data_IF_975405810818
#
_entry.id   IF_975405810818
#
_cell.length_a   1.000
_cell.length_b   1.000
_cell.length_c   1.000
_cell.angle_alpha   90.00
_cell.angle_beta   90.00
_cell.angle_gamma   90.00
#
_symmetry.space_group_name_H-M   'P 1'
#
loop_
_entity.id
_entity.type
_entity.pdbx_description
1 polymer ?
#
# COMPACT_ATOMS: atom_id res chain seq x y z
N UNK A 1 25.60 -3.87 -0.98
CA UNK A 1 27.00 -4.65 -0.18
C UNK A 1 27.77 -3.61 0.95
N UNK A 2 28.28 -2.42 0.85
CA UNK A 2 28.28 -1.57 1.08
C UNK A 2 27.50 -1.06 2.21
N UNK A 3 26.28 -0.83 2.38
CA UNK A 3 25.40 -0.18 3.24
C UNK A 3 25.36 -1.06 4.78
N UNK A 4 25.47 -2.30 4.35
CA UNK A 4 25.84 -3.77 5.54
C UNK A 4 26.61 -3.03 6.23
N UNK A 5 28.22 -2.46 5.46
CA UNK A 5 29.30 -2.37 6.55
C UNK A 5 29.07 -1.26 7.30
N UNK A 6 28.30 -0.37 6.73
CA UNK A 6 28.31 1.23 7.20
C UNK A 6 27.51 1.49 8.53
N UNK A 7 26.66 0.53 8.60
CA UNK A 7 25.78 0.26 9.81
C UNK A 7 24.73 1.98 9.93
N UNK A 8 24.45 2.62 8.37
CA UNK A 8 23.59 3.77 8.36
C UNK A 8 22.26 3.63 8.35
N UNK A 9 21.29 3.98 8.81
CA UNK A 9 19.86 3.23 8.59
C UNK A 9 19.62 4.39 7.54
N UNK A 10 18.60 4.09 6.39
CA UNK A 10 18.35 4.82 5.43
C UNK A 10 16.44 4.56 5.38
N UNK A 11 16.20 5.82 4.79
CA UNK A 11 14.39 6.08 4.81
C UNK A 11 13.52 6.23 6.25
N UNK A 12 12.15 5.60 5.98
CA UNK A 12 11.97 5.17 7.52
C UNK A 12 12.29 4.81 8.83
N UNK A 13 13.27 4.05 8.46
CA UNK A 13 14.17 3.37 9.27
C UNK A 13 15.42 4.52 9.98
N UNK A 14 15.29 5.68 9.20
CA UNK A 14 16.40 6.80 9.80
C UNK A 14 15.27 8.00 10.62
N UNK A 15 14.15 7.97 9.86
CA UNK A 15 13.36 9.28 10.39
C UNK A 15 13.29 8.45 11.97
N UNK A 16 12.10 7.10 11.81
CA UNK A 16 11.64 6.54 13.10
C UNK A 16 13.09 6.62 14.27
N UNK A 17 14.22 6.31 13.94
CA UNK A 17 15.75 6.20 14.68
C UNK A 17 15.77 7.61 15.32
N UNK A 18 16.07 8.81 14.85
CA UNK A 18 15.84 9.85 14.86
C UNK A 18 14.76 10.78 16.13
N UNK A 19 13.63 10.04 15.94
CA UNK A 19 12.45 10.64 16.46
C UNK A 19 12.42 9.90 18.00
N UNK A 20 13.00 8.33 18.23
CA UNK A 20 13.04 7.85 19.37
C UNK A 20 14.31 8.30 20.02
N UNK A 21 15.12 8.85 19.49
CA UNK A 21 16.55 9.19 19.91
C UNK A 21 15.78 10.41 20.39
N UNK A 22 15.36 11.50 19.90
CA UNK A 22 14.65 12.55 20.59
C UNK A 22 13.90 12.41 21.87
N UNK A 23 12.86 11.43 21.56
CA UNK A 23 12.35 10.62 23.05
C UNK A 23 13.18 10.55 23.97
N UNK A 24 13.99 10.04 24.23
CA UNK A 24 14.99 9.85 25.19
C UNK A 24 15.91 10.83 25.53
N UNK A 25 15.90 11.77 24.90
CA UNK A 25 16.97 12.88 25.38
C UNK A 25 15.90 13.69 25.87
N UNK A 26 14.65 13.33 26.10
CA UNK A 26 13.31 14.31 26.50
C UNK A 26 13.27 14.06 27.78
N UNK A 27 13.85 12.61 27.98
CA UNK A 27 13.32 11.68 28.95
C UNK A 27 11.73 11.34 28.87
N UNK A 28 11.24 11.07 27.56
CA UNK A 28 10.26 10.77 27.57
C UNK A 28 10.10 9.57 27.27
N UNK A 29 8.83 8.45 27.95
CA UNK A 29 8.82 7.50 28.50
C UNK A 29 8.23 6.62 27.15
N UNK A 30 8.40 5.73 26.64
CA UNK A 30 7.98 5.48 25.08
C UNK A 30 7.67 3.49 25.41
N UNK A 31 6.72 3.21 25.63
CA UNK A 31 5.80 1.88 26.08
C UNK A 31 6.11 1.37 24.97
N UNK A 32 5.82 -0.14 24.71
CA UNK A 32 5.84 -0.71 23.72
C UNK A 32 5.07 -1.83 23.82
N UNK A 33 4.45 -2.65 23.16
CA UNK A 33 3.35 -3.53 23.79
C UNK A 33 2.32 -3.71 24.41
N UNK A 34 1.97 -1.87 24.37
CA UNK A 34 0.71 -1.18 25.10
C UNK A 34 -0.42 -1.03 23.96
N UNK A 35 -1.37 -2.08 24.13
CA UNK A 35 -2.62 -1.84 23.31
C UNK A 35 -3.56 -0.51 24.50
N UNK A 36 -4.36 -0.18 23.02
CA UNK A 36 -4.87 1.13 23.73
C UNK A 36 -6.85 0.59 24.45
N UNK A 37 -7.24 0.68 25.14
CA UNK A 37 -8.61 -0.28 25.42
C UNK A 37 -9.96 0.73 25.02
N UNK A 38 -10.17 1.52 25.93
CA UNK A 38 -10.97 2.70 26.08
C UNK A 38 -10.54 4.33 26.58
N UNK A 39 -10.63 5.33 26.48
CA UNK A 39 -10.90 6.28 27.40
C UNK A 39 -11.75 6.16 28.34
N UNK A 40 -11.12 6.67 29.65
CA UNK A 40 -11.60 7.30 30.86
C UNK A 40 -11.89 9.20 30.73
N UNK A 41 -13.59 8.81 30.95
CA UNK A 41 -14.52 9.86 30.96
C UNK A 41 -15.09 10.38 31.96
N UNK A 42 -14.84 11.62 32.73
CA UNK A 42 -15.75 12.04 33.64
C UNK A 42 -15.94 14.09 33.67
N UNK A 43 -17.21 13.89 33.72
CA UNK A 43 -18.17 14.89 33.63
C UNK A 43 -17.92 14.97 31.85
N UNK A 44 -17.86 14.53 30.72
CA UNK A 44 -18.16 14.62 29.60
C UNK A 44 -16.74 15.07 28.71
N UNK A 45 -15.19 14.71 29.88
CA UNK A 45 -14.26 15.39 29.71
C UNK A 45 -12.86 13.86 29.84
N UNK A 46 -12.45 13.95 28.41
CA UNK A 46 -11.27 12.44 28.76
C UNK A 46 -10.25 13.12 29.65
N UNK A 47 -10.20 11.90 30.89
CA UNK A 47 -9.11 12.38 31.73
C UNK A 47 -8.62 11.62 31.94
N UNK A 48 -8.30 10.37 30.93
CA UNK A 48 -7.41 9.22 30.84
C UNK A 48 -7.70 8.08 29.80
N UNK A 49 -6.83 7.30 30.05
CA UNK A 49 -7.19 5.83 28.93
C UNK A 49 -6.98 4.40 29.93
N UNK A 50 -7.48 4.04 29.52
CA UNK A 50 -7.27 2.24 29.73
C UNK A 50 -6.72 1.76 28.91
N UNK A 51 -5.52 1.26 29.09
CA UNK A 51 -4.31 0.71 28.44
C UNK A 51 -4.19 -1.21 29.28
N UNK A 52 -4.04 -1.75 27.75
CA UNK A 52 -3.04 -3.10 28.52
C UNK A 52 -1.59 -3.46 28.08
N UNK A 53 -0.96 -3.96 28.72
CA UNK A 53 0.78 -3.71 28.69
C UNK A 53 0.78 -4.80 29.37
N UNK A 54 1.46 -5.69 28.73
CA UNK A 54 2.05 -6.77 28.92
C UNK A 54 0.81 -7.90 29.72
N UNK A 55 0.14 -7.94 29.17
CA UNK A 55 -1.27 -8.92 29.55
C UNK A 55 -1.99 -8.23 30.84
N UNK A 56 -1.44 -7.16 31.42
CA UNK A 56 -2.42 -6.72 32.34
C UNK A 56 -2.54 -4.91 32.09
N UNK A 57 -4.08 -4.76 32.66
CA UNK A 57 -4.91 -3.62 32.64
C UNK A 57 -4.47 -2.49 33.34
N UNK A 58 -3.83 -1.79 32.80
CA UNK A 58 -3.51 -0.26 33.64
C UNK A 58 -4.55 1.29 33.40
N UNK A 59 -4.45 1.98 34.09
CA UNK A 59 -5.46 3.51 34.27
C UNK A 59 -4.60 4.26 34.28
N UNK A 60 -4.60 5.44 33.30
CA UNK A 60 -3.49 6.02 33.01
C UNK A 60 -4.56 7.65 33.13
N UNK A 61 -4.00 7.90 34.66
CA UNK A 61 -4.64 9.63 34.27
C UNK A 61 -3.83 10.90 33.74
N UNK A 62 -4.33 11.36 33.34
CA UNK A 62 -4.38 12.72 32.10
C UNK A 62 -4.36 13.67 32.94
N UNK A 63 -3.50 15.23 32.78
CA UNK A 63 -3.91 16.19 33.43
C UNK A 63 -4.40 17.37 32.29
N UNK A 64 -3.94 17.00 30.90
CA UNK A 64 -4.42 17.64 30.13
C UNK A 64 -5.08 17.36 28.87
N UNK A 65 -5.39 16.09 28.80
CA UNK A 65 -6.01 14.78 27.20
C UNK A 65 -4.92 14.05 26.85
N UNK A 66 -5.79 13.12 25.98
CA UNK A 66 -5.21 12.28 25.35
C UNK A 66 -5.21 12.22 23.86
N UNK A 67 -3.92 12.26 23.32
CA UNK A 67 -3.89 12.47 21.95
C UNK A 67 -3.80 11.17 21.31
N UNK A 68 -4.71 10.75 19.82
CA UNK A 68 -4.60 9.67 19.17
C UNK A 68 -4.20 10.08 17.97
N UNK A 69 -2.60 9.25 17.88
CA UNK A 69 -1.61 8.97 16.83
C UNK A 69 -1.41 8.08 16.11
N UNK A 70 -2.46 6.66 16.18
CA UNK A 70 -2.52 5.52 16.17
C UNK A 70 -2.42 4.87 14.70
N UNK A 71 -1.87 5.94 13.69
CA UNK A 71 -2.73 5.91 12.53
C UNK A 71 -4.08 5.85 12.21
N UNK A 72 -4.13 5.23 10.96
CA UNK A 72 -6.19 4.98 10.39
C UNK A 72 -6.64 3.75 10.47
N UNK A 73 -7.42 3.34 9.29
CA UNK A 73 -8.06 1.77 9.99
C UNK A 73 -7.62 0.85 8.65
N UNK A 74 -7.01 1.27 7.80
CA UNK A 74 -6.86 0.39 6.24
C UNK A 74 -6.58 -0.94 6.14
N UNK A 75 -6.32 -1.41 7.80
CA UNK A 75 -6.61 -2.68 8.04
C UNK A 75 -7.90 -3.38 8.20
N UNK A 76 -8.98 -2.68 8.50
CA UNK A 76 -10.53 -2.99 8.56
C UNK A 76 -10.88 -2.96 7.72
N UNK A 77 -11.86 -4.07 7.10
CA UNK A 77 -12.15 -4.20 6.03
C UNK A 77 -13.88 -3.86 6.16
N UNK A 78 -14.59 -3.24 7.53
CA UNK A 78 -15.41 -2.68 7.69
C UNK A 78 -15.50 -1.19 7.66
N UNK A 79 -14.41 -0.78 8.24
CA UNK A 79 -14.35 0.34 7.71
C UNK A 79 -14.15 1.10 6.67
N UNK A 80 -13.29 0.55 6.15
CA UNK A 80 -13.35 0.54 4.33
C UNK A 80 -14.60 0.50 4.04
N UNK A 81 -15.18 -0.29 3.84
CA UNK A 81 -16.66 -0.24 3.10
C UNK A 81 -17.40 0.69 3.75
N UNK A 82 -17.40 1.34 4.66
CA UNK A 82 -18.51 2.12 5.39
C UNK A 82 -17.91 3.80 4.70
N UNK A 83 -16.28 4.17 5.08
CA UNK A 83 -15.84 5.08 4.37
C UNK A 83 -15.20 5.39 3.36
N UNK A 84 -14.90 4.29 2.70
CA UNK A 84 -13.44 3.89 1.43
C UNK A 84 -14.58 3.99 0.43
N UNK A 85 -14.21 4.89 -0.77
CA UNK A 85 -14.60 4.52 -2.35
C UNK A 85 -14.62 2.72 -2.56
N UNK A 86 -15.42 2.51 -3.13
CA UNK A 86 -14.89 1.30 -4.06
C UNK A 86 -14.56 0.96 -5.27
N UNK A 87 -14.13 -0.31 -5.75
CA UNK A 87 -14.03 -1.56 -4.80
C UNK A 87 -13.17 -1.33 -3.58
N UNK A 88 -12.94 -2.17 -2.29
CA UNK A 88 -11.82 -1.37 -1.50
C UNK A 88 -11.72 -2.96 -1.06
N UNK A 89 -10.61 -3.31 -0.40
CA UNK A 89 -9.79 -4.80 0.40
C UNK A 89 -8.60 -4.56 1.00
N UNK A 90 -9.06 -4.58 2.50
CA UNK A 90 -7.60 -4.80 3.42
C UNK A 90 -6.42 -5.48 2.93
N UNK A 91 -6.43 -6.34 1.90
CA UNK A 91 -5.49 -7.00 1.81
C UNK A 91 -4.35 -6.12 0.89
N UNK A 92 -4.94 -5.11 -0.12
CA UNK A 92 -4.34 -4.04 -0.93
C UNK A 92 -3.51 -3.38 -0.15
N UNK A 93 -3.96 -3.09 1.08
CA UNK A 93 -3.09 -2.02 1.97
C UNK A 93 -1.80 -2.45 2.14
N UNK A 94 -0.88 -1.95 2.07
CA UNK A 94 0.69 -1.72 2.48
C UNK A 94 1.07 -1.29 3.77
N UNK A 95 -0.17 -0.73 4.91
CA UNK A 95 -0.10 -0.14 6.01
C UNK A 95 0.16 -1.66 6.98
N UNK A 96 1.08 -1.01 8.00
CA UNK A 96 0.76 -2.07 9.61
C UNK A 96 -0.65 -2.89 9.37
N UNK A 97 -0.27 -3.50 10.05
CA UNK A 97 -1.76 -4.50 10.24
C UNK A 97 -2.36 -4.21 11.62
N UNK A 98 -1.57 -3.42 12.53
CA UNK A 98 -2.08 -2.83 13.98
C UNK A 98 -3.23 -1.28 13.12
N UNK A 99 -3.53 -0.93 11.88
CA UNK A 99 -4.02 0.16 11.41
C UNK A 99 -5.27 -0.41 11.29
N UNK A 100 -5.80 -0.90 12.60
CA UNK A 100 -7.31 -1.17 12.26
C UNK A 100 -8.67 -0.72 13.11
N UNK A 101 -8.25 0.94 13.60
CA UNK A 101 -9.00 2.32 13.75
C UNK A 101 -9.60 2.02 15.11
N UNK A 102 -9.10 1.05 16.33
CA UNK A 102 -10.12 1.21 17.48
C UNK A 102 -10.02 2.49 18.26
N UNK A 103 -8.98 3.26 18.24
CA UNK A 103 -9.04 4.14 18.80
C UNK A 103 -9.57 5.39 18.08
N UNK A 104 -10.50 5.14 17.52
CA UNK A 104 -11.27 6.22 15.93
C UNK A 104 -12.33 5.72 16.35
N UNK A 105 -12.82 4.54 16.49
CA UNK A 105 -13.97 4.15 16.79
C UNK A 105 -14.41 4.37 18.24
N UNK A 106 -13.44 3.89 19.54
CA UNK A 106 -13.56 4.58 20.62
C UNK A 106 -13.99 5.97 20.90
N UNK A 107 -12.82 6.91 19.73
CA UNK A 107 -13.55 8.68 20.28
C UNK A 107 -14.70 8.92 19.43
N UNK A 108 -15.09 8.35 18.46
CA UNK A 108 -16.26 8.43 17.88
C UNK A 108 -17.17 8.39 19.01
N UNK A 109 -17.40 6.86 19.65
CA UNK A 109 -18.78 6.55 20.69
C UNK A 109 -18.56 7.60 22.19
N UNK A 110 -17.36 8.19 22.26
CA UNK A 110 -17.40 9.62 23.46
C UNK A 110 -18.02 10.54 22.58
N UNK A 111 -17.82 10.94 21.38
CA UNK A 111 -18.70 12.00 20.84
C UNK A 111 -18.15 13.25 20.26
N UNK A 112 -16.48 12.26 20.24
CA UNK A 112 -15.99 12.79 19.02
C UNK A 112 -16.22 13.07 16.84
N UNK A 113 -15.72 14.49 16.82
CA UNK A 113 -16.08 14.35 15.25
C UNK A 113 -15.43 13.65 14.74
N UNK A 114 -15.55 13.02 13.86
CA UNK A 114 -15.01 12.47 12.71
C UNK A 114 -14.99 13.27 11.22
N UNK A 115 -13.61 13.35 10.38
CA UNK A 115 -13.61 14.28 9.20
C UNK A 115 -12.64 13.38 8.49
N UNK A 116 -13.00 13.81 7.10
CA UNK A 116 -12.21 13.27 5.92
C UNK A 116 -12.06 11.38 5.93
N UNK A 117 -13.32 11.18 6.76
CA UNK A 117 -13.03 9.25 6.46
C UNK A 117 -12.89 8.90 4.93
N UNK A 118 -13.66 9.67 4.15
CA UNK A 118 -13.32 8.73 2.76
C UNK A 118 -12.22 9.42 2.50
N UNK A 119 -11.04 9.68 2.58
CA UNK A 119 -9.70 10.24 2.50
C UNK A 119 -8.81 9.84 2.91
N UNK A 120 -7.82 9.15 2.21
CA UNK A 120 -6.86 7.94 2.36
C UNK A 120 -5.52 8.38 1.20
N UNK A 121 -4.17 8.17 1.82
CA UNK A 121 -3.24 7.98 0.66
C UNK A 121 -2.85 6.91 0.14
N UNK A 122 -3.49 7.35 -1.22
CA UNK A 122 -4.13 6.28 -2.62
C UNK A 122 -2.77 6.18 -2.97
N UNK A 123 -2.43 4.86 -2.97
CA UNK A 123 -1.08 4.43 -3.73
C UNK A 123 -1.05 3.04 -4.62
N UNK A 124 -0.29 2.72 -5.79
CA UNK A 124 -0.47 1.68 -6.44
C UNK A 124 0.42 0.48 -5.32
N UNK A 125 -0.02 -0.73 -5.48
CA UNK A 125 0.80 -1.86 -4.73
C UNK A 125 0.67 -3.21 -5.28
N UNK A 126 1.79 -3.77 -5.17
CA UNK A 126 2.13 -4.73 -5.60
C UNK A 126 1.95 -5.96 -4.82
N UNK A 127 1.47 -7.26 -5.07
CA UNK A 127 1.46 -8.57 -3.86
C UNK A 127 2.61 -9.81 -4.71
N UNK A 128 3.41 -10.38 -4.75
CA UNK A 128 3.77 -11.16 -5.42
C UNK A 128 3.48 -12.36 -4.48
N UNK A 129 3.22 -13.60 -5.04
CA UNK A 129 2.74 -15.17 -4.37
C UNK A 129 3.07 -15.20 -3.12
N UNK A 130 4.61 -15.13 -2.59
CA UNK A 130 5.54 -15.53 -2.02
C UNK A 130 5.50 -14.55 -0.64
N UNK A 131 4.86 -13.24 -1.09
CA UNK A 131 4.85 -12.67 -0.09
C UNK A 131 3.36 -12.45 1.26
N UNK A 132 3.94 -11.64 2.30
CA UNK A 132 2.59 -11.93 3.30
C UNK A 132 2.24 -10.76 3.09
N UNK A 133 2.53 -9.65 2.68
CA UNK A 133 1.82 -7.90 2.39
C UNK A 133 1.92 -7.67 0.93
N UNK A 134 1.30 -6.65 0.52
CA UNK A 134 1.54 -5.67 -0.37
C UNK A 134 2.66 -4.77 -0.51
N UNK A 135 3.40 -4.79 -1.62
CA UNK A 135 4.28 -3.49 -1.39
C UNK A 135 4.17 -2.03 -2.39
N UNK A 136 4.50 -1.19 -1.99
CA UNK A 136 4.68 -0.14 -3.02
C UNK A 136 5.17 0.17 -4.03
N UNK A 137 3.86 -0.01 -5.15
CA UNK A 137 4.62 -0.11 -6.35
C UNK A 137 4.37 1.49 -7.50
N UNK A 138 5.34 2.53 -6.77
CA UNK A 138 4.84 4.25 -7.01
C UNK A 138 6.31 4.39 -7.59
N UNK A 139 7.19 3.96 -7.60
CA UNK A 139 8.26 4.32 -8.72
C UNK A 139 8.06 3.48 -10.20
N UNK A 140 8.01 2.50 -10.03
CA UNK A 140 7.70 1.45 -11.40
C UNK A 140 6.87 1.94 -12.28
N UNK A 141 5.43 2.14 -11.86
CA UNK A 141 4.93 2.56 -12.79
C UNK A 141 5.58 3.84 -13.81
N UNK A 142 5.77 4.28 -12.93
CA UNK A 142 6.61 5.99 -13.77
C UNK A 142 7.63 5.74 -14.82
N UNK A 143 8.22 4.34 -14.72
CA UNK A 143 9.46 4.18 -15.26
C UNK A 143 9.45 4.11 -16.88
N UNK A 144 10.30 4.81 -18.18
CA UNK A 144 10.11 4.25 -18.94
C UNK A 144 10.23 2.94 -19.77
N UNK A 145 8.87 2.95 -20.91
CA UNK A 145 8.37 1.46 -21.43
C UNK A 145 7.61 0.56 -20.79
N UNK A 146 7.32 1.35 -19.76
CA UNK A 146 5.51 0.56 -19.56
C UNK A 146 4.49 1.18 -19.56
N UNK A 147 3.85 0.65 -19.00
CA UNK A 147 2.12 0.99 -18.70
C UNK A 147 0.65 0.17 -18.32
N UNK A 148 0.30 1.33 -17.69
CA UNK A 148 -0.81 0.32 -17.31
C UNK A 148 -2.62 0.06 -17.49
N UNK A 149 -2.86 -0.92 -18.05
CA UNK A 149 -4.21 -1.38 -18.32
C UNK A 149 -5.07 -2.05 -17.51
N UNK A 150 -6.28 -1.77 -17.74
CA UNK A 150 -7.23 -2.71 -17.02
C UNK A 150 -7.71 -4.05 -17.51
N UNK A 151 -8.49 -4.62 -17.40
CA UNK A 151 -8.92 -6.12 -18.13
C UNK A 151 -10.01 -5.62 -19.29
N UNK A 152 -10.31 -4.53 -19.99
CA UNK A 152 -10.81 -4.71 -21.36
C UNK A 152 -9.23 -4.18 -21.93
N UNK A 153 -8.31 -3.97 -21.61
CA UNK A 153 -6.87 -3.79 -22.12
C UNK A 153 -6.39 -2.48 -22.71
N UNK A 154 -7.46 -1.58 -21.76
CA UNK A 154 -7.46 -0.01 -22.01
C UNK A 154 -6.59 0.41 -20.86
N UNK A 155 -5.86 1.81 -21.70
CA UNK A 155 -5.41 2.65 -20.99
C UNK A 155 -6.05 3.82 -19.90
N UNK A 156 -5.63 3.51 -18.45
CA UNK A 156 -7.08 4.56 -18.13
C UNK A 156 -6.34 5.70 -17.53
N UNK A 157 -4.86 5.83 -17.25
CA UNK A 157 -4.14 7.26 -16.46
C UNK A 157 -2.55 7.23 -17.30
N UNK A 158 -2.07 8.32 -16.86
CA UNK A 158 -0.83 9.03 -17.00
C UNK A 158 -0.08 8.41 -16.06
N UNK A 159 1.36 7.35 -15.89
CA UNK A 159 1.31 6.15 -15.71
C UNK A 159 2.89 7.63 -14.64
N UNK A 160 3.20 8.94 -15.81
CA UNK A 160 4.13 9.51 -14.64
C UNK A 160 3.69 10.54 -13.80
N UNK A 161 2.11 10.73 -13.90
CA UNK A 161 1.73 11.66 -12.74
C UNK A 161 2.02 10.62 -11.38
N UNK A 162 2.18 11.95 -9.97
CA UNK A 162 2.18 11.33 -9.04
C UNK A 162 1.39 10.20 -8.53
N UNK A 163 1.87 9.47 -7.76
CA UNK A 163 0.83 8.03 -7.13
C UNK A 163 -0.79 8.97 -7.16
N UNK A 164 -0.97 9.96 -6.04
CA UNK A 164 -2.14 10.21 -5.56
C UNK A 164 -3.04 10.53 -6.85
N UNK A 165 -2.25 11.46 -7.78
CA UNK A 165 -2.74 12.15 -9.02
C UNK A 165 -3.70 11.15 -9.76
N UNK A 166 -2.71 9.90 -10.22
CA UNK A 166 -2.87 8.65 -10.89
C UNK A 166 -3.79 7.72 -10.04
N UNK A 167 -4.29 7.46 -8.76
CA UNK A 167 -4.67 7.02 -7.98
C UNK A 167 -6.72 7.72 -8.30
N UNK A 168 -6.51 8.89 -7.96
CA UNK A 168 -7.56 9.67 -8.09
C UNK A 168 -7.96 9.59 -9.29
N UNK A 169 -7.32 9.57 -10.66
CA UNK A 169 -7.96 8.71 -11.77
C UNK A 169 -8.68 7.30 -11.63
N UNK A 170 -8.31 6.64 -11.61
CA UNK A 170 -8.59 5.11 -10.94
C UNK A 170 -10.09 5.41 -10.62
N UNK A 171 -10.06 5.74 -9.20
CA UNK A 171 -11.28 5.97 -8.32
C UNK A 171 -12.44 6.87 -8.98
N UNK A 172 -11.93 7.62 -10.35
CA UNK A 172 -13.03 8.84 -11.00
C UNK A 172 -13.77 7.80 -11.81
N UNK A 173 -12.96 6.75 -12.44
CA UNK A 173 -12.98 5.91 -13.32
C UNK A 173 -13.75 4.89 -12.94
N UNK A 174 -13.71 4.31 -11.89
CA UNK A 174 -14.53 2.94 -10.91
C UNK A 174 -15.77 3.89 -10.94
N UNK A 175 -16.08 5.03 -10.18
CA UNK A 175 -17.18 5.62 -9.74
C UNK A 175 -18.12 5.83 -10.90
N UNK A 176 -17.50 5.57 -12.25
CA UNK A 176 -18.25 6.04 -13.56
C UNK A 176 -18.52 4.54 -13.90
N UNK A 177 -17.98 3.61 -13.65
CA UNK A 177 -18.44 2.15 -14.19
C UNK A 177 -17.50 1.28 -14.70
N UNK A 178 -16.47 2.20 -15.22
CA UNK A 178 -14.87 1.94 -15.73
C UNK A 178 -14.37 1.17 -14.68
N UNK A 179 -13.83 -0.81 -14.68
CA UNK A 179 -13.14 -1.22 -14.05
C UNK A 179 -12.26 -1.01 -14.58
N UNK A 180 -11.42 -0.70 -13.06
CA UNK A 180 -9.71 -0.35 -13.99
C UNK A 180 -8.92 -1.74 -12.86
N UNK A 181 -9.82 -2.12 -11.27
CA UNK A 181 -9.11 -3.13 -10.69
C UNK A 181 -9.17 -4.65 -11.19
N UNK A 182 -8.64 -5.62 -11.57
CA UNK A 182 -7.12 -5.28 -11.11
C UNK A 182 -6.33 -4.66 -11.97
N UNK A 183 -5.48 -3.62 -12.23
CA UNK A 183 -4.76 -2.97 -13.01
C UNK A 183 -3.31 -4.15 -13.32
N UNK A 184 -3.01 -4.10 -14.71
CA UNK A 184 -2.06 -4.72 -15.57
C UNK A 184 -0.98 -4.01 -15.41
N UNK A 185 0.12 -3.86 -15.39
CA UNK A 185 1.51 -3.23 -15.71
C UNK A 185 2.50 -4.13 -16.86
N UNK A 186 2.00 -3.34 -18.35
CA UNK A 186 2.39 -4.03 -19.58
C UNK A 186 3.65 -3.45 -19.57
N UNK A 187 4.60 -4.05 -19.94
CA UNK A 187 6.20 -3.58 -20.16
C UNK A 187 6.92 -4.85 -21.33
N UNK A 188 7.76 -3.86 -22.41
CA UNK A 188 8.88 -5.01 -23.05
C UNK A 188 10.03 -5.55 -22.10
N UNK A 189 10.71 -6.24 -23.51
CA UNK A 189 12.08 -6.66 -22.82
C UNK A 189 13.08 -5.67 -22.12
N UNK A 190 12.73 -4.18 -23.14
CA UNK A 190 14.02 -3.29 -22.71
C UNK A 190 13.97 -3.31 -21.05
N UNK A 191 12.17 -2.37 -20.95
CA UNK A 191 12.17 -2.14 -19.61
C UNK A 191 12.63 -3.08 -18.42
N UNK A 192 11.88 -4.57 -18.81
CA UNK A 192 12.72 -5.63 -18.31
C UNK A 192 13.66 -5.84 -17.68
N UNK A 193 15.06 -5.62 -19.00
CA UNK A 193 16.00 -5.64 -18.47
C UNK A 193 17.05 -4.52 -17.86
N UNK A 194 16.57 -3.35 -17.81
CA UNK A 194 16.73 -1.76 -17.22
C UNK A 194 16.28 -1.53 -15.90
N UNK A 195 15.31 -1.71 -15.30
CA UNK A 195 14.33 -1.74 -14.67
C UNK A 195 13.84 -2.37 -13.47
N UNK A 196 13.73 -2.23 -12.23
CA UNK A 196 12.98 -3.27 -11.22
C UNK A 196 11.11 -3.04 -11.88
N UNK A 197 10.24 -4.26 -11.70
CA UNK A 197 8.97 -4.31 -11.49
C UNK A 197 8.89 -5.20 -10.66
N UNK A 198 8.09 -4.17 -9.54
CA UNK A 198 7.35 -4.68 -8.32
C UNK A 198 8.89 -5.42 -7.30
N UNK A 199 8.57 -6.55 -6.67
CA UNK A 199 10.11 -6.89 -5.98
C UNK A 199 11.18 -7.68 -7.10
N UNK A 200 10.92 -7.60 -8.59
CA UNK A 200 12.04 -7.83 -9.16
C UNK A 200 12.80 -7.23 -9.66
N UNK A 201 14.15 -7.57 -9.32
CA UNK A 201 15.35 -7.07 -9.20
C UNK A 201 15.44 -6.57 -11.22
N UNK A 202 15.93 -5.59 -12.07
CA UNK A 202 16.27 -5.43 -13.51
C UNK A 202 16.84 -6.76 -13.77
N UNK A 203 16.68 -7.23 -15.32
CA UNK A 203 16.92 -8.39 -15.74
C UNK A 203 18.28 -8.78 -15.91
N UNK A 204 18.79 -7.08 -16.30
CA UNK A 204 20.36 -7.35 -16.45
C UNK A 204 21.23 -7.61 -15.25
N UNK A 205 20.57 -7.96 -13.97
CA UNK A 205 20.93 -8.37 -12.75
C UNK A 205 20.71 -9.41 -12.01
N UNK A 206 19.68 -9.66 -12.53
CA UNK A 206 18.83 -10.73 -11.76
C UNK A 206 18.22 -11.44 -13.50
N UNK A 207 18.14 -12.38 -13.76
CA UNK A 207 17.44 -12.55 -15.40
C UNK A 207 16.62 -13.61 -15.25
N UNK A 208 15.59 -13.47 -15.91
CA UNK A 208 14.41 -14.47 -15.97
C UNK A 208 14.55 -16.14 -15.19
N UNK A 209 15.84 -16.57 -16.01
CA UNK A 209 15.48 -18.01 -15.59
C UNK A 209 16.26 -18.56 -13.95
N UNK A 210 16.75 -17.47 -13.85
CA UNK A 210 17.07 -17.32 -12.81
C UNK A 210 16.05 -17.20 -11.78
N UNK A 211 14.97 -15.98 -11.82
CA UNK A 211 13.64 -15.86 -11.15
C UNK A 211 12.98 -17.20 -11.22
N UNK A 212 12.78 -17.49 -12.41
CA UNK A 212 12.15 -18.90 -12.41
C UNK A 212 12.58 -20.30 -11.21
N UNK A 213 13.60 -20.14 -11.52
CA UNK A 213 14.60 -21.28 -10.59
C UNK A 213 14.11 -20.76 -8.56
N UNK A 214 14.02 -19.64 -8.66
CA UNK A 214 13.95 -18.96 -7.03
C UNK A 214 12.96 -18.55 -6.56
N UNK A 215 11.80 -18.24 -7.43
CA UNK A 215 10.57 -17.47 -7.48
C UNK A 215 9.26 -18.45 -8.53
N UNK A 216 9.60 -19.63 -8.31
CA UNK A 216 8.69 -20.73 -9.10
C UNK A 216 6.70 -19.78 -9.01
N UNK A 217 6.57 -19.84 -8.19
CA UNK A 217 5.08 -19.52 -7.85
C UNK A 217 4.75 -18.04 -8.58
N UNK A 218 5.75 -17.18 -8.79
CA UNK A 218 5.25 -16.32 -9.60
C UNK A 218 5.31 -15.79 -11.42
N UNK A 219 5.68 -17.39 -11.73
CA UNK A 219 5.23 -17.94 -12.73
C UNK A 219 3.83 -18.88 -13.29
N UNK A 220 3.66 -19.45 -12.05
CA UNK A 220 2.40 -20.08 -12.03
C UNK A 220 1.00 -20.04 -11.38
N UNK A 221 1.25 -18.40 -10.55
CA UNK A 221 0.10 -17.93 -9.93
C UNK A 221 -0.29 -16.69 -11.15
N UNK A 222 0.17 -16.52 -11.84
CA UNK A 222 -0.33 -15.32 -13.18
C UNK A 222 -0.09 -13.96 -12.42
N UNK A 223 1.15 -14.07 -11.74
CA UNK A 223 2.11 -12.75 -10.97
C UNK A 223 2.30 -12.42 -12.36
N UNK A 224 3.28 -13.07 -12.64
CA UNK A 224 4.46 -12.75 -13.81
C UNK A 224 4.47 -13.32 -15.52
N UNK A 225 3.45 -13.07 -16.55
CA UNK A 225 3.06 -13.65 -17.36
C UNK A 225 3.97 -12.88 -18.48
N UNK A 226 4.81 -13.82 -19.21
CA UNK A 226 5.47 -13.23 -20.43
C UNK A 226 4.87 -14.39 -22.25
N UNK A 227 5.38 -13.72 -22.90
CA UNK A 227 4.43 -13.84 -24.16
C UNK A 227 5.50 -13.26 -25.59
N UNK A 228 5.25 -14.07 -26.43
CA UNK A 228 6.35 -13.37 -27.71
C UNK A 228 5.15 -12.50 -28.92
N UNK A 229 4.09 -12.83 -28.31
CA UNK A 229 2.91 -11.83 -29.03
C UNK A 229 1.81 -11.12 -27.93
N UNK A 230 1.55 -9.83 -28.34
CA UNK A 230 0.06 -9.43 -27.89
C UNK A 230 -0.56 -10.46 -27.51
N UNK A 231 -1.08 -10.82 -28.76
CA UNK A 231 -2.23 -11.74 -28.67
C UNK A 231 -2.36 -13.11 -27.96
N UNK A 232 -0.86 -13.50 -28.04
CA UNK A 232 -0.50 -14.51 -26.59
C UNK A 232 -0.42 -14.24 -25.67
N UNK A 233 -0.27 -12.45 -25.19
CA UNK A 233 -0.53 -11.89 -23.72
C UNK A 233 -1.92 -12.13 -23.82
N UNK A 234 -2.78 -11.42 -24.46
CA UNK A 234 -3.97 -11.38 -24.27
C UNK A 234 -4.47 -12.77 -23.79
N UNK A 235 -3.90 -13.81 -24.10
CA UNK A 235 -5.04 -15.01 -24.32
C UNK A 235 -4.54 -15.80 -22.86
N UNK A 236 -2.95 -15.44 -22.59
CA UNK A 236 -2.42 -16.05 -21.16
C UNK A 236 -3.18 -15.18 -19.65
N UNK A 237 -3.08 -13.72 -19.87
CA UNK A 237 -3.89 -12.91 -18.95
C UNK A 237 -5.10 -12.72 -19.13
N UNK A 238 -6.27 -13.13 -19.92
CA UNK A 238 -7.92 -13.10 -20.05
C UNK A 238 -7.83 -11.64 -20.26
N UNK A 239 -6.65 -10.53 -20.33
CA UNK A 239 -6.57 -9.07 -20.85
C UNK A 239 -7.59 -9.18 -22.51
N UNK A 240 -8.87 -7.94 -22.66
CA UNK A 240 -9.19 -7.97 -23.85
C UNK A 240 -8.41 -7.96 -24.89
N UNK A 241 -7.88 -8.89 -25.92
CA UNK A 241 -7.14 -8.71 -27.30
C UNK A 241 -7.03 -7.49 -27.62
N UNK A 242 -8.19 -6.87 -28.47
CA UNK A 242 -8.73 -5.78 -29.30
C UNK A 242 -8.28 -4.65 -28.45
N UNK A 243 -8.68 -3.99 -26.88
CA UNK A 243 -8.09 -3.08 -26.18
C UNK A 243 -7.03 -2.86 -26.04
N UNK A 244 -6.13 -4.19 -26.43
CA UNK A 244 -4.91 -4.10 -25.27
C UNK A 244 -3.93 -3.55 -27.04
N UNK A 245 -4.33 -4.24 -28.19
CA UNK A 245 -3.87 -4.24 -29.36
C UNK A 245 -4.27 -2.49 -29.84
N UNK A 246 -5.17 -1.97 -29.38
CA UNK A 246 -5.31 -0.26 -29.63
C UNK A 246 -4.69 0.25 -28.68
N UNK A 247 -4.58 0.13 -27.51
CA UNK A 247 -3.82 0.27 -26.89
C UNK A 247 -2.25 1.04 -27.05
N UNK A 248 -1.72 -0.61 -27.31
CA UNK A 248 -0.41 -0.35 -28.19
C UNK A 248 0.30 0.24 -28.99
N UNK A 249 -0.80 0.37 -29.98
CA UNK A 249 -0.88 0.67 -31.61
C UNK A 249 -0.74 2.30 -31.03
N UNK A 250 -1.45 2.84 -29.95
CA UNK A 250 -2.10 4.40 -29.72
C UNK A 250 -0.35 4.57 -28.92
N UNK A 251 0.11 3.83 -27.87
CA UNK A 251 1.18 4.62 -27.21
C UNK A 251 2.49 4.45 -28.08
N UNK A 252 2.88 3.61 -29.28
CA UNK A 252 3.60 3.73 -30.14
C UNK A 252 3.90 4.67 -31.21
N UNK A 253 2.78 5.48 -31.14
CA UNK A 253 2.76 6.58 -32.20
C UNK A 253 3.27 7.83 -31.26
#
# INVERSE_FOLDING_TARGET
IRRKRSRKLCFGSASITRLVTSLKKRKIELWRSTEFIEFIVEEKRVVGAVIKKDGNLMRIKTSRGVMIASGGFGQNQDMREEYLPKPTNKDWGCEPSTNTGEPIKAAEAIGAKLKFMDKAWWVTTVKAPDEDFPRLSEVEKSLPGNYTVNKSGQRFANESQNYLTFMLEVLKKEKEGESCAPMYMIFDANHRSKYPVGPLMPGKFFPDFIVKLVHRSWFNEDFLTSANTIEELAIKTGIDKEGLQKTINKVNQ
#
